data_IF_137549168309
#
_entry.id   IF_137549168309
#
_cell.length_a   1.000
_cell.length_b   1.000
_cell.length_c   1.000
_cell.angle_alpha   90.00
_cell.angle_beta   90.00
_cell.angle_gamma   90.00
#
_symmetry.space_group_name_H-M   'P 1'
#
loop_
_entity.id
_entity.type
_entity.pdbx_description
1 polymer ?
#
# COMPACT_ATOMS: atom_id res chain seq x y z
N UNK A 1 6.50 11.66 16.72
CA UNK A 1 7.73 9.92 16.41
C UNK A 1 8.27 10.58 15.18
N UNK A 2 8.89 10.06 14.62
CA UNK A 2 9.51 9.71 12.93
C UNK A 2 10.37 8.53 13.14
N UNK A 3 9.92 8.46 11.59
CA UNK A 3 10.93 6.86 11.35
C UNK A 3 11.06 7.30 9.35
N UNK A 4 11.79 6.40 9.07
CA UNK A 4 12.42 6.04 7.97
C UNK A 4 12.71 4.99 7.11
N UNK A 5 12.42 4.40 6.08
CA UNK A 5 12.73 3.65 5.55
C UNK A 5 13.81 3.34 4.28
N UNK A 6 15.06 2.65 4.35
CA UNK A 6 15.51 2.47 2.68
C UNK A 6 15.09 1.48 1.78
N UNK A 7 14.59 1.45 0.87
CA UNK A 7 14.56 0.80 -0.02
C UNK A 7 15.66 0.32 -1.53
N UNK A 8 15.54 -0.88 -1.52
CA UNK A 8 16.41 -1.39 -2.97
C UNK A 8 15.41 -2.32 -3.67
N UNK A 9 15.84 -2.55 -5.09
CA UNK A 9 15.31 -3.73 -5.13
C UNK A 9 15.97 -4.97 -5.06
N UNK A 10 14.28 -5.86 -5.00
CA UNK A 10 14.86 -7.35 -4.28
C UNK A 10 15.66 -8.09 -4.67
N UNK A 11 15.80 -7.92 -5.92
CA UNK A 11 17.32 -8.86 -6.64
C UNK A 11 18.49 -8.30 -6.49
N UNK A 12 18.68 -7.01 -6.31
CA UNK A 12 19.78 -6.32 -6.07
C UNK A 12 20.56 -6.43 -4.30
N UNK A 13 18.74 -6.38 -3.29
CA UNK A 13 19.29 -6.90 -2.12
C UNK A 13 19.91 -7.93 -1.65
N UNK A 14 19.31 -9.24 -2.18
CA UNK A 14 19.56 -10.60 -2.95
C UNK A 14 21.10 -10.87 -3.28
N UNK A 15 21.46 -10.22 -4.38
CA UNK A 15 23.06 -9.99 -4.98
C UNK A 15 24.02 -9.41 -4.15
N UNK A 16 23.49 -8.80 -3.81
CA UNK A 16 24.36 -7.82 -2.48
C UNK A 16 24.15 -9.07 -0.79
N UNK A 17 23.72 -9.88 -0.61
CA UNK A 17 23.26 -10.57 0.55
C UNK A 17 23.01 -9.34 1.54
N UNK A 18 22.18 -8.27 1.40
CA UNK A 18 21.10 -7.50 2.30
C UNK A 18 20.38 -8.55 3.50
N UNK A 19 19.61 -7.78 4.35
CA UNK A 19 18.79 -8.15 4.95
C UNK A 19 17.41 -7.34 4.67
N UNK A 20 16.51 -8.63 4.36
CA UNK A 20 15.61 -7.84 3.97
C UNK A 20 14.67 -7.98 4.83
N UNK A 21 14.01 -6.89 5.56
CA UNK A 21 12.76 -6.79 6.49
C UNK A 21 11.47 -7.00 6.03
N UNK A 22 11.03 -6.66 4.61
CA UNK A 22 9.65 -7.16 4.16
C UNK A 22 10.32 -6.81 2.73
N UNK A 23 9.28 -7.19 1.64
CA UNK A 23 9.05 -6.44 0.58
C UNK A 23 7.51 -6.31 -0.12
N UNK A 24 7.75 -4.83 -0.54
CA UNK A 24 6.77 -3.88 -1.04
C UNK A 24 6.36 -4.58 -2.08
N UNK A 25 4.79 -5.35 -2.51
CA UNK A 25 4.51 -6.51 -3.48
C UNK A 25 3.97 -5.46 -4.14
N UNK A 26 3.00 -3.91 -3.91
CA UNK A 26 2.97 -3.05 -4.63
C UNK A 26 2.55 -1.61 -4.11
N UNK A 27 1.98 -0.72 -4.58
CA UNK A 27 1.40 0.60 -4.30
C UNK A 27 0.12 1.30 -4.98
N UNK A 28 -0.42 2.02 -4.43
CA UNK A 28 -1.26 2.42 -5.50
C UNK A 28 -1.97 3.91 -4.81
N UNK A 29 -1.76 5.26 -5.35
CA UNK A 29 -2.37 6.51 -4.73
C UNK A 29 -3.86 6.92 -5.29
N UNK A 30 -4.38 7.91 -5.00
CA UNK A 30 -5.62 8.32 -5.52
C UNK A 30 -6.16 9.63 -4.87
N UNK A 31 -7.60 9.94 -4.81
CA UNK A 31 -7.79 10.98 -4.59
C UNK A 31 -9.08 10.68 -4.37
N UNK A 32 -10.22 11.74 -2.88
CA UNK A 32 -11.33 11.21 -2.78
C UNK A 32 -12.33 12.09 -4.00
N UNK A 33 -12.07 12.98 -4.22
CA UNK A 33 -12.52 13.96 -5.72
C UNK A 33 -13.58 13.96 -5.25
N UNK A 34 -14.92 14.36 -5.80
CA UNK A 34 -16.02 14.80 -5.46
C UNK A 34 -16.74 14.12 -4.51
N UNK A 35 -16.88 15.01 -3.03
CA UNK A 35 -17.27 14.44 -2.03
C UNK A 35 -18.47 15.55 -1.46
N UNK A 36 -19.01 14.17 0.01
CA UNK A 36 -20.20 15.33 0.20
C UNK A 36 -20.03 16.76 0.68
N UNK A 37 -18.44 16.66 1.05
CA UNK A 37 -17.57 17.81 1.52
C UNK A 37 -16.19 17.64 1.73
N UNK A 38 -15.34 18.52 1.38
CA UNK A 38 -13.91 18.87 0.80
C UNK A 38 -13.01 17.64 2.17
N UNK A 39 -13.64 17.63 3.01
CA UNK A 39 -12.79 16.74 4.18
C UNK A 39 -13.52 15.60 4.54
N UNK A 40 -14.73 14.92 3.47
CA UNK A 40 -15.56 14.09 3.95
C UNK A 40 -14.66 12.93 3.10
N UNK A 41 -14.27 11.78 3.78
CA UNK A 41 -13.60 9.92 2.73
C UNK A 41 -14.70 9.91 2.40
N UNK A 42 -14.27 9.23 0.78
CA UNK A 42 -14.63 8.55 -0.01
C UNK A 42 -14.67 7.22 -0.06
N UNK A 43 -16.13 6.52 0.60
CA UNK A 43 -15.87 4.99 0.30
C UNK A 43 -15.38 4.47 -0.82
N UNK A 44 -16.38 4.63 -1.65
CA UNK A 44 -15.90 4.31 -3.29
C UNK A 44 -14.37 4.90 -4.01
N UNK A 45 -13.98 5.55 -3.85
CA UNK A 45 -12.34 6.02 -3.98
C UNK A 45 -11.31 5.24 -3.14
N UNK A 46 -11.62 5.29 -1.64
CA UNK A 46 -10.99 4.29 -0.60
C UNK A 46 -10.92 2.68 -1.27
N UNK A 47 -12.39 2.08 -1.70
CA UNK A 47 -12.21 0.69 -2.34
C UNK A 47 -10.93 0.76 -3.87
N UNK A 48 -11.71 1.76 -4.61
CA UNK A 48 -10.54 1.95 -5.87
C UNK A 48 -8.89 1.66 -6.01
N UNK A 49 -8.92 2.62 -4.78
CA UNK A 49 -7.31 2.93 -4.41
C UNK A 49 -6.58 1.35 -3.79
N UNK A 50 -7.61 0.45 -2.60
CA UNK A 50 -7.23 -1.00 -2.01
C UNK A 50 -7.15 -1.87 -3.19
N UNK A 51 -8.53 -1.37 -4.21
CA UNK A 51 -8.52 -2.90 -5.19
C UNK A 51 -6.78 -2.39 -6.54
N UNK A 52 -6.82 -1.10 -6.33
CA UNK A 52 -5.58 -0.87 -7.50
C UNK A 52 -4.18 -1.13 -6.52
N UNK A 53 -3.83 -1.40 -5.83
CA UNK A 53 -2.92 -1.40 -4.89
C UNK A 53 -2.60 -3.38 -5.06
N UNK A 54 -4.19 -4.05 -4.69
CA UNK A 54 -3.64 -5.22 -5.13
C UNK A 54 -3.20 -5.52 -6.13
N UNK A 55 -3.74 -5.55 -7.42
CA UNK A 55 -3.67 -5.36 -8.71
C UNK A 55 -2.08 -5.35 -9.11
N UNK A 56 -1.51 -4.03 -8.38
CA UNK A 56 0.07 -3.64 -8.86
C UNK A 56 0.94 -4.71 -7.66
N UNK A 57 -0.06 -5.16 -6.78
CA UNK A 57 0.90 -6.32 -6.08
C UNK A 57 0.64 -7.55 -6.46
N UNK A 58 -0.22 -7.99 -7.67
CA UNK A 58 -0.63 -9.19 -8.03
C UNK A 58 -0.78 -10.22 -6.87
N UNK A 59 -1.64 -9.77 -5.93
CA UNK A 59 -2.16 -10.74 -4.37
C UNK A 59 -3.68 -10.83 -4.70
N UNK A 60 -3.55 -12.06 -4.23
CA UNK A 60 -5.36 -12.25 -3.92
C UNK A 60 -5.74 -11.63 -2.41
N UNK A 61 -6.64 -10.59 -2.77
CA UNK A 61 -7.03 -10.11 -1.21
C UNK A 61 -7.41 -11.42 -0.11
N UNK A 62 -7.75 -12.24 -0.96
CA UNK A 62 -8.27 -13.61 0.42
C UNK A 62 -6.72 -14.45 1.00
N UNK A 63 -6.10 -14.28 0.57
CA UNK A 63 -4.74 -14.49 1.17
C UNK A 63 -4.26 -13.04 2.38
N UNK A 64 -4.52 -11.97 2.39
CA UNK A 64 -4.39 -11.24 3.08
C UNK A 64 -4.75 -11.57 4.97
N UNK A 65 -3.67 -11.40 5.94
CA UNK A 65 -3.88 -11.91 6.94
C UNK A 65 -4.03 -10.89 8.32
N UNK A 66 -3.47 -9.47 7.81
CA UNK A 66 -3.63 -8.55 8.69
C UNK A 66 -4.06 -7.47 8.02
N UNK A 67 -4.71 -6.20 8.14
CA UNK A 67 -4.69 -4.99 7.73
C UNK A 67 -4.36 -3.97 9.15
N UNK A 68 -3.44 -3.06 8.23
CA UNK A 68 -3.27 -1.86 9.20
C UNK A 68 -4.56 -0.73 8.51
N UNK A 69 -5.42 -0.53 9.43
CA UNK A 69 -6.08 0.42 9.00
C UNK A 69 -5.48 2.11 9.25
N UNK A 70 -6.68 2.75 8.69
CA UNK A 70 -6.57 4.15 9.01
C UNK A 70 -6.52 4.56 10.42
N UNK A 71 -7.53 4.39 11.18
CA UNK A 71 -8.34 4.44 12.58
C UNK A 71 -8.25 5.55 13.00
N UNK A 72 -8.75 6.79 12.64
CA UNK A 72 -8.82 8.10 13.16
C UNK A 72 -10.39 8.10 13.65
#
# INVERSE_FOLDING_TARGET
GGAAVVLTRLDAARLADDEVLAVVRGTAVNNDGRSMSLMAPNPLRQREVITRAYEAAGVDPASVTYVEAHGT
#
